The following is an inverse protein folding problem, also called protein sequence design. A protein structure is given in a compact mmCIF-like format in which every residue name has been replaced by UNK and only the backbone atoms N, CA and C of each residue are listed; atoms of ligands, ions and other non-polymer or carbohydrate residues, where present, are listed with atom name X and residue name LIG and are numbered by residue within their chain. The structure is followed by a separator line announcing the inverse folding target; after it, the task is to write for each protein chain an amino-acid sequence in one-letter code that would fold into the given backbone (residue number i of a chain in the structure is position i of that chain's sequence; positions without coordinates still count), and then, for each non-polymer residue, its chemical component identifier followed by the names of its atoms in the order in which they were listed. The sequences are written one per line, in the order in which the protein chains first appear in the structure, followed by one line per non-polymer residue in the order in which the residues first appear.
data_IF_289169083104
#
_entry.id   IF_289169083104
#
_cell.length_a   1.000
_cell.length_b   1.000
_cell.length_c   1.000
_cell.angle_alpha   90.00
_cell.angle_beta   90.00
_cell.angle_gamma   90.00
#
_symmetry.space_group_name_H-M   'P 1'
#
loop_
_entity.id
_entity.type
_entity.pdbx_description
1 polymer ?
#
# COMPACT_ATOMS: atom_id res chain seq x y z
N UNK A 1 18.35 11.22 7.74
CA UNK A 1 17.97 9.72 7.81
C UNK A 1 16.96 9.73 8.66
N UNK A 2 17.43 10.31 10.22
CA UNK A 2 16.78 9.61 11.44
C UNK A 2 15.28 10.41 11.36
N UNK A 3 14.88 11.77 10.49
CA UNK A 3 13.82 11.79 10.81
C UNK A 3 12.18 10.80 9.75
N UNK A 4 13.13 10.14 9.10
CA UNK A 4 12.65 9.24 8.09
C UNK A 4 12.01 7.86 9.09
N UNK A 5 12.68 6.75 9.66
CA UNK A 5 12.24 5.99 10.82
C UNK A 5 11.12 6.66 11.85
N UNK A 6 11.23 7.93 12.11
CA UNK A 6 10.46 8.35 13.22
C UNK A 6 9.07 8.59 12.76
N UNK A 7 9.10 9.08 10.95
CA UNK A 7 7.74 9.13 10.16
C UNK A 7 7.16 8.00 10.37
N UNK A 8 7.83 6.94 9.95
CA UNK A 8 7.41 5.49 9.26
C UNK A 8 6.83 4.87 10.87
N UNK A 9 7.73 5.44 12.00
CA UNK A 9 7.27 4.61 13.14
C UNK A 9 6.33 5.18 13.63
N UNK A 10 5.89 6.94 13.03
CA UNK A 10 4.29 6.90 13.32
C UNK A 10 3.24 6.78 12.30
N UNK A 11 3.31 6.02 11.34
CA UNK A 11 2.61 6.16 10.58
C UNK A 11 1.86 4.47 10.61
N UNK A 12 3.14 3.68 11.25
CA UNK A 12 3.03 2.12 10.97
C UNK A 12 1.95 1.79 12.57
N UNK A 13 2.44 2.27 13.72
CA UNK A 13 1.82 2.89 14.72
C UNK A 13 0.23 2.93 14.49
N UNK A 14 -0.06 4.09 13.64
CA UNK A 14 -1.41 4.73 13.49
C UNK A 14 -2.03 3.93 12.27
N UNK A 15 -1.87 2.64 11.81
CA UNK A 15 -2.25 2.15 10.85
C UNK A 15 -2.12 0.64 10.65
N UNK A 16 -2.09 0.35 12.50
CA UNK A 16 -2.07 -1.38 12.82
C UNK A 16 -3.45 -1.78 12.13
N UNK A 17 -4.52 -1.25 11.86
CA UNK A 17 -6.12 -1.69 11.87
C UNK A 17 -5.93 -2.05 9.52
N UNK A 18 -4.82 -1.42 9.21
CA UNK A 18 -4.61 -1.59 7.91
C UNK A 18 -3.39 -2.55 7.54
N UNK A 19 -3.01 -3.69 8.90
CA UNK A 19 -2.01 -4.50 8.25
C UNK A 19 -2.28 -5.51 6.95
N UNK A 20 -3.45 -5.85 6.44
CA UNK A 20 -3.76 -6.27 5.15
C UNK A 20 -3.67 -5.62 3.87
N UNK A 21 -3.15 -3.99 3.76
CA UNK A 21 -2.81 -3.05 3.07
C UNK A 21 -1.14 -2.72 2.90
N UNK A 22 -1.35 -2.20 4.15
CA UNK A 22 0.19 -1.84 4.55
C UNK A 22 1.34 -2.72 5.41
N UNK A 23 2.29 -3.10 4.68
CA UNK A 23 3.36 -3.38 6.06
C UNK A 23 3.64 -2.49 7.51
N UNK A 24 3.23 -2.95 8.61
CA UNK A 24 3.52 -2.04 9.92
C UNK A 24 4.57 -2.37 10.52
N UNK A 25 4.94 -1.66 11.59
CA UNK A 25 6.03 -2.02 12.44
C UNK A 25 5.66 -2.05 13.15
N UNK A 26 5.79 -3.73 13.59
CA UNK A 26 5.99 -4.41 15.15
C UNK A 26 6.15 -4.01 16.06
N UNK A 27 7.31 -3.49 16.00
CA UNK A 27 8.50 -2.99 17.21
C UNK A 27 9.75 -2.34 16.50
N UNK A 28 9.99 -1.38 17.05
CA UNK A 28 10.96 -0.86 16.70
C UNK A 28 12.02 0.14 17.88
N UNK A 29 13.62 -0.09 18.05
CA UNK A 29 14.67 0.32 18.78
C UNK A 29 15.84 1.08 18.50
N UNK A 30 16.08 1.76 19.40
CA UNK A 30 17.56 2.63 19.07
C UNK A 30 18.69 1.88 19.70
N UNK A 31 19.37 1.50 19.26
CA UNK A 31 20.90 1.42 19.73
C UNK A 31 21.62 2.36 20.51
N UNK A 32 22.70 2.53 21.71
CA UNK A 32 23.34 3.23 22.01
C UNK A 32 24.42 3.80 20.89
N UNK A 33 24.38 3.32 19.55
CA UNK A 33 25.36 4.13 18.30
C UNK A 33 24.43 4.94 17.79
N UNK A 34 22.91 5.01 18.15
CA UNK A 34 21.92 5.80 17.27
C UNK A 34 21.29 4.97 16.03
N UNK A 35 21.72 3.45 15.77
CA UNK A 35 21.50 3.01 14.79
C UNK A 35 20.19 2.66 15.00
N UNK A 36 18.83 2.81 14.32
CA UNK A 36 17.56 2.48 14.47
C UNK A 36 17.29 1.33 13.42
N UNK A 37 16.51 0.64 14.61
CA UNK A 37 15.74 -0.94 14.15
C UNK A 37 14.09 -1.00 13.92
N UNK A 38 13.64 -1.90 12.81
CA UNK A 38 12.34 -1.77 12.96
C UNK A 38 12.08 -3.69 12.72
N UNK A 39 11.48 -4.17 13.46
CA UNK A 39 10.97 -5.19 12.89
C UNK A 39 9.42 -5.08 12.34
N UNK A 40 8.88 -5.93 11.32
CA UNK A 40 7.88 -6.07 10.24
C UNK A 40 7.74 -7.52 10.00
N UNK A 41 6.42 -7.66 9.87
CA UNK A 41 6.41 -8.82 9.10
C UNK A 41 6.94 -9.07 7.84
N UNK A 42 7.21 -10.06 7.38
CA UNK A 42 7.89 -10.48 6.38
C UNK A 42 6.84 -10.62 5.31
N UNK A 43 6.90 -9.51 4.29
CA UNK A 43 5.59 -9.64 3.43
C UNK A 43 6.12 -10.27 1.76
N UNK A 44 7.34 -10.51 1.91
CA UNK A 44 7.75 -11.27 0.71
C UNK A 44 8.97 -10.11 -0.36
N UNK A 45 8.88 -10.22 -2.02
CA UNK A 45 9.52 -9.61 -2.44
C UNK A 45 8.56 -8.76 -2.94
N UNK A 46 10.11 -7.62 -3.28
CA UNK A 46 9.46 -6.41 -4.07
C UNK A 46 9.30 -6.83 -5.85
N UNK A 47 8.37 -6.62 -6.81
CA UNK A 47 8.64 -6.68 -7.74
C UNK A 47 9.43 -5.44 -8.51
N UNK A 48 10.17 -5.96 -9.84
CA UNK A 48 10.98 -5.13 -10.24
C UNK A 48 10.12 -4.11 -11.37
N UNK A 49 8.93 -4.73 -11.92
CA UNK A 49 8.07 -3.58 -12.98
C UNK A 49 6.95 -4.25 -13.16
N UNK A 50 5.67 -3.40 -13.01
CA UNK A 50 4.16 -3.82 -12.63
C UNK A 50 3.96 -4.78 -13.34
N UNK A 51 4.55 -5.53 -14.70
CA UNK A 51 4.18 -6.36 -15.72
C UNK A 51 4.17 -7.81 -14.77
N UNK A 52 5.31 -7.65 -14.33
CA UNK A 52 5.27 -9.60 -13.72
C UNK A 52 4.28 -9.26 -12.20
N UNK A 53 3.31 -8.52 -12.03
CA UNK A 53 2.68 -8.35 -11.03
C UNK A 53 1.20 -9.20 -11.89
N UNK A 54 0.88 -9.98 -11.09
CA UNK A 54 -0.54 -10.51 -11.85
C UNK A 54 -1.64 -9.11 -11.77
N UNK A 55 -2.78 -9.36 -12.59
CA UNK A 55 -3.77 -8.59 -12.41
C UNK A 55 -4.64 -8.57 -10.55
N UNK A 56 -4.81 -9.81 -10.77
CA UNK A 56 -5.91 -9.38 -9.09
C UNK A 56 -4.63 -8.96 -8.29
N UNK A 57 -3.41 -9.12 -8.14
CA UNK A 57 -2.49 -8.65 -7.32
C UNK A 57 -2.49 -6.74 -7.22
N UNK A 58 -2.60 -6.69 -8.71
CA UNK A 58 -2.82 -5.14 -9.10
C UNK A 58 -3.96 -4.31 -8.43
N UNK A 59 -5.00 -5.53 -8.71
CA UNK A 59 -6.64 -4.80 -8.47
C UNK A 59 -6.45 -4.28 -6.91
N UNK A 60 -6.00 -5.99 -5.91
CA UNK A 60 -5.51 -5.81 -4.75
C UNK A 60 -5.08 -4.48 -3.97
N UNK A 61 -3.61 -4.10 -4.65
CA UNK A 61 -3.24 -3.40 -4.20
C UNK A 61 -3.71 -1.82 -4.78
N UNK A 62 -4.48 -1.61 -5.69
CA UNK A 62 -5.48 -0.40 -5.85
C UNK A 62 -6.28 -0.27 -4.86
N UNK A 63 -7.03 -1.05 -5.30
CA UNK A 63 -8.16 -1.27 -3.73
C UNK A 63 -7.46 -0.51 -2.31
N UNK A 64 -6.25 -1.37 -1.98
CA UNK A 64 -5.87 -1.23 -0.56
C UNK A 64 -5.63 0.52 -0.44
N UNK A 65 -4.67 1.19 -1.53
CA UNK A 65 -4.53 1.85 -1.79
C UNK A 65 -6.20 3.07 -1.75
N UNK A 66 -7.25 2.98 -2.48
CA UNK A 66 -8.12 3.62 -1.78
C UNK A 66 -9.08 3.17 -0.29
N UNK A 67 -8.96 2.47 0.29
CA UNK A 67 -8.58 2.23 1.90
C UNK A 67 -7.60 3.26 2.16
N UNK A 68 -6.37 3.46 2.02
CA UNK A 68 -5.64 4.50 2.60
C UNK A 68 -6.22 5.54 2.69
N UNK A 69 -6.43 6.29 1.70
CA UNK A 69 -7.12 7.60 1.20
C UNK A 69 -8.30 7.60 1.71
N UNK A 70 -9.36 6.61 1.58
CA UNK A 70 -10.73 7.26 2.13
C UNK A 70 -10.85 6.64 3.37
N UNK A 71 -10.60 5.61 4.05
CA UNK A 71 -10.78 5.45 5.27
C UNK A 71 -9.45 5.82 6.16
N UNK A 72 -8.25 5.20 6.13
CA UNK A 72 -7.48 6.24 6.83
C UNK A 72 -6.90 7.56 6.94
N UNK A 73 -7.33 8.28 5.46
CA UNK A 73 -6.95 9.60 5.39
C UNK A 73 -5.38 9.92 4.93
N UNK A 74 -4.87 8.90 4.53
CA UNK A 74 -3.38 8.48 4.18
C UNK A 74 -3.27 8.85 2.67
N UNK A 75 -1.98 9.08 2.22
CA UNK A 75 -1.90 9.85 0.78
C UNK A 75 -0.59 8.87 0.98
N UNK A 76 -0.18 8.15 -0.20
CA UNK A 76 1.03 7.21 0.16
C UNK A 76 2.35 7.70 -0.11
N UNK A 77 2.36 8.45 -1.26
CA UNK A 77 2.89 9.76 -1.47
C UNK A 77 4.36 8.65 -2.73
N UNK A 78 4.15 7.61 -3.25
CA UNK A 78 5.49 7.25 -3.78
C UNK A 78 4.93 6.01 -4.25
N UNK A 79 4.05 5.49 -5.07
CA UNK A 79 3.45 4.51 -5.77
C UNK A 79 4.25 3.89 -6.50
N UNK A 80 4.70 2.64 -6.61
CA UNK A 80 5.89 1.69 -7.71
C UNK A 80 6.24 0.60 -6.79
N UNK A 81 6.26 -0.13 -7.67
CA UNK A 81 7.01 -1.10 -8.01
C UNK A 81 7.73 -1.77 -6.69
N UNK A 82 8.64 -1.35 -6.14
CA UNK A 82 9.75 -1.01 -5.71
C UNK A 82 8.85 -0.99 -4.13
N UNK A 83 7.94 -0.37 -3.92
CA UNK A 83 7.19 0.55 -2.69
C UNK A 83 6.21 -0.72 -2.40
N UNK A 84 6.09 -2.00 -2.78
CA UNK A 84 5.10 -3.22 -2.25
C UNK A 84 5.82 -4.39 -2.01
N UNK A 85 5.31 -5.24 -1.73
CA UNK A 85 5.85 -6.48 -1.32
C UNK A 85 4.67 -7.43 -1.74
N UNK A 86 5.29 -8.66 -2.24
CA UNK A 86 4.24 -9.79 -2.70
C UNK A 86 4.45 -10.86 -1.64
N UNK A 87 3.55 -11.04 -0.86
CA UNK A 87 4.13 -12.48 -0.23
C UNK A 87 3.69 -13.91 -1.21
N UNK A 88 4.57 -15.04 -1.23
CA UNK A 88 4.30 -16.24 -2.22
C UNK A 88 3.28 -16.65 -1.43
N UNK A 89 2.31 -17.43 -2.32
CA UNK A 89 1.15 -18.18 -1.82
C UNK A 89 1.66 -19.20 -0.39
N UNK A 90 0.83 -19.09 0.25
CA UNK A 90 0.62 -19.77 1.22
C UNK A 90 0.16 -21.49 1.08
N UNK A 91 0.52 -22.58 1.56
CA UNK A 91 -0.01 -23.86 1.32
C UNK A 91 -1.58 -23.76 1.42
N UNK A 92 -2.67 -23.38 0.27
CA UNK A 92 -3.46 -23.39 0.14
C UNK A 92 -3.87 -22.50 -0.85
N UNK A 93 -5.20 -22.11 -0.85
CA UNK A 93 -6.11 -21.45 -2.13
C UNK A 93 -5.75 -20.41 -2.33
N UNK A 94 -5.15 -19.54 -0.90
CA UNK A 94 -5.03 -17.84 -1.14
C UNK A 94 -3.72 -17.80 -2.03
N UNK A 95 -3.66 -16.62 -2.92
CA UNK A 95 -2.20 -15.82 -3.34
C UNK A 95 -1.81 -15.14 -2.20
N UNK A 96 -0.69 -15.01 -1.99
CA UNK A 96 -0.41 -14.27 -0.57
C UNK A 96 -0.49 -12.79 -0.82
N UNK A 97 -0.82 -12.10 -0.09
CA UNK A 97 -1.19 -10.80 0.15
C UNK A 97 -0.04 -10.10 -0.35
N UNK A 98 -0.68 -8.58 -0.95
CA UNK A 98 0.19 -7.54 -1.85
C UNK A 98 -0.20 -6.48 -0.98
N UNK A 99 1.19 -6.14 -0.40
CA UNK A 99 1.31 -4.76 0.79
C UNK A 99 1.90 -3.86 0.00
N UNK A 100 1.51 -2.50 0.48
CA UNK A 100 2.31 -1.19 0.46
C UNK A 100 3.47 -1.04 1.54
N UNK A 101 4.53 -0.57 1.19
CA UNK A 101 6.13 -0.33 2.17
C UNK A 101 6.18 1.11 1.15
N UNK A 102 7.43 1.41 2.82
CA UNK A 102 7.86 2.55 2.28
C UNK A 102 6.94 4.11 2.64
N UNK A 103 6.69 4.15 3.84
CA UNK A 103 5.64 5.43 4.06
C UNK A 103 6.24 6.44 4.39
N UNK A 104 7.60 6.80 3.49
CA UNK A 104 8.38 7.77 3.97
C UNK A 104 7.92 9.59 3.59
N UNK A 105 7.35 9.01 2.40
CA UNK A 105 6.80 10.25 1.66
C UNK A 105 5.12 10.25 1.93
N UNK A 106 4.81 9.61 2.73
CA UNK A 106 3.32 9.43 3.05
C UNK A 106 2.91 10.21 4.45
N UNK A 107 1.48 11.24 3.78
CA UNK A 107 1.38 12.27 4.38
C UNK A 107 -0.01 11.73 4.95
N UNK A 108 -0.32 12.60 6.32
CA UNK A 108 -1.57 12.67 7.18
C UNK A 108 -2.84 13.48 6.71
N UNK A 109 -3.94 12.99 7.12
CA UNK A 109 -5.11 14.14 6.71
C UNK A 109 -4.95 14.30 4.90
N UNK A 110 -5.32 13.27 5.10
CA UNK A 110 -5.58 13.20 2.79
C UNK A 110 -6.93 13.52 2.96
N UNK A 111 -7.62 14.25 2.25
CA UNK A 111 -9.01 14.45 2.05
C UNK A 111 -9.28 13.94 0.23
N UNK A 112 -9.45 12.71 0.34
CA UNK A 112 -9.70 12.25 -0.85
C UNK A 112 -10.91 13.02 -1.88
N UNK A 113 -10.76 13.11 -3.28
CA UNK A 113 -11.88 13.84 -3.72
C UNK A 113 -12.06 12.64 -4.77
N UNK A 114 -11.79 11.65 -4.33
CA UNK A 114 -12.20 10.14 -5.02
C UNK A 114 -11.59 10.32 -6.61
N UNK A 115 -11.92 10.35 -7.70
CA UNK A 115 -12.00 10.18 -8.79
C UNK A 115 -11.00 11.14 -9.15
N UNK A 116 -10.43 12.68 -8.80
CA UNK A 116 -10.11 13.48 -8.53
C UNK A 116 -8.45 13.41 -8.05
N UNK A 117 -8.09 12.27 -7.09
CA UNK A 117 -7.56 12.27 -6.93
C UNK A 117 -6.12 11.73 -7.91
N UNK A 118 -4.65 13.05 -7.53
CA UNK A 118 -3.29 12.81 -8.71
C UNK A 118 -2.85 11.41 -8.68
N UNK A 119 -2.93 10.41 -7.27
CA UNK A 119 -1.74 9.57 -7.21
C UNK A 119 -2.62 8.44 -7.10
N UNK A 120 -4.09 8.81 -7.10
CA UNK A 120 -4.87 7.36 -7.37
C UNK A 120 -5.72 7.38 -9.06
N UNK A 121 -5.14 8.01 -10.23
CA UNK A 121 -5.35 8.55 -11.17
C UNK A 121 -3.95 8.06 -11.96
N UNK A 122 -2.64 8.30 -11.29
CA UNK A 122 -1.02 8.30 -11.24
C UNK A 122 -0.92 6.52 -11.08
N UNK A 123 -1.27 5.85 -9.76
CA UNK A 123 -1.23 4.67 -9.69
C UNK A 123 -2.22 3.43 -11.18
N UNK A 124 -3.17 4.09 -11.32
CA UNK A 124 -4.38 3.12 -12.17
C UNK A 124 -3.15 3.00 -13.29
N UNK A 125 -2.67 4.39 -14.49
CA UNK A 125 -2.06 4.28 -15.39
C UNK A 125 -0.74 3.32 -14.65
N UNK A 126 0.07 3.43 -14.53
CA UNK A 126 1.18 2.64 -13.79
C UNK A 126 1.23 0.94 -14.08
N UNK A 127 -0.34 0.86 -13.24
CA UNK A 127 -0.97 -0.44 -13.16
C UNK A 127 -1.16 -0.86 -14.40
N UNK A 128 -1.50 -0.22 -15.25
CA UNK A 128 -2.23 -0.56 -16.65
C UNK A 128 -3.57 -1.23 -16.02
N UNK A 129 -4.41 -0.68 -15.06
CA UNK A 129 -5.33 -0.69 -14.42
C UNK A 129 -6.97 0.22 -15.50
N UNK A 130 -6.54 0.76 -16.83
CA UNK A 130 -6.95 2.23 -16.97
C UNK A 130 -8.12 1.25 -18.69
N UNK A 131 -7.89 0.19 -18.83
CA UNK A 131 -8.93 -0.25 -19.57
C UNK A 131 -10.65 -0.46 -18.80
N UNK A 132 -11.37 -0.53 -19.72
CA UNK A 132 -12.64 -0.17 -19.31
C UNK A 132 -13.73 -1.18 -18.22
N UNK A 133 -12.86 -3.02 -18.77
CA UNK A 133 -13.06 -3.91 -18.25
C UNK A 133 -12.35 -4.01 -16.49
N UNK A 134 -11.05 -3.44 -16.17
CA UNK A 134 -10.56 -3.48 -15.90
C UNK A 134 -11.12 -2.01 -14.29
N UNK A 135 -11.33 -1.06 -15.10
CA UNK A 135 -11.99 0.60 -14.43
C UNK A 135 -13.26 -0.22 -13.66
N UNK A 136 -13.64 -1.22 -14.31
CA UNK A 136 -15.52 -1.48 -14.16
C UNK A 136 -14.90 -2.69 -12.97
N UNK A 137 -13.68 -3.71 -12.59
CA UNK A 137 -13.61 -4.33 -11.93
C UNK A 137 -13.42 -3.63 -10.37
N UNK A 138 -12.41 -2.38 -10.70
CA UNK A 138 -12.08 -1.60 -9.22
C UNK A 138 -13.48 -0.63 -8.84
N UNK A 139 -14.72 -0.31 -9.66
CA UNK A 139 -15.25 -0.02 -9.16
C UNK A 139 -16.28 -0.78 -8.34
N UNK A 140 -16.65 -2.27 -9.10
CA UNK A 140 -17.38 -3.39 -8.35
C UNK A 140 -16.67 -3.76 -6.83
N UNK A 141 -15.57 -3.92 -6.64
CA UNK A 141 -14.43 -4.33 -5.47
C UNK A 141 -15.01 -3.09 -4.75
N UNK A 142 -14.42 -1.37 -5.15
CA UNK A 142 -14.30 -0.91 -4.52
C UNK A 142 -16.03 -0.62 -3.62
N UNK A 143 -16.44 -0.44 -4.85
CA UNK A 143 -18.52 -0.37 -4.18
C UNK A 143 -18.76 -1.21 -3.15
N UNK A 144 -18.58 -2.25 -2.94
CA UNK A 144 -18.40 -3.48 -1.78
C UNK A 144 -18.11 -3.20 -0.75
N UNK A 145 -17.01 -2.24 -0.75
CA UNK A 145 -16.18 -2.00 0.17
C UNK A 145 -16.48 -1.00 0.82
N UNK A 146 -17.73 -0.30 0.53
CA UNK A 146 -18.26 1.46 0.51
C UNK A 146 -17.38 2.19 0.10
N UNK A 147 -16.23 2.17 -0.64
CA UNK A 147 -15.32 2.81 -1.58
C UNK A 147 -15.49 3.50 -2.78
N UNK A 148 -15.08 4.67 -3.15
CA UNK A 148 -15.50 5.22 -4.39
C UNK A 148 -14.03 5.10 -5.18
N UNK A 149 -14.25 5.01 -6.90
CA UNK A 149 -13.50 5.22 -7.92
C UNK A 149 -14.45 5.65 -9.11
#
# INVERSE_FOLDING_TARGET
MERYLRREAYFGRNLRAYDDDIVVIEWSFERSDGRLFAVLRDGGEAPKVWTDVSLEKRLSLFVSLLRLHQKAGILHGDIAPRNCVLAPPSPGPSLGPARWIDLSKATADHKCRDRGCTELKWAAVEMGLVAAEEAGDIAAIASSEGLTW
#
